data_IF_068202755600
#
_entry.id   IF_068202755600
#
_cell.length_a   1.000
_cell.length_b   1.000
_cell.length_c   1.000
_cell.angle_alpha   90.00
_cell.angle_beta   90.00
_cell.angle_gamma   90.00
#
_symmetry.space_group_name_H-M   'P 1'
#
loop_
_entity.id
_entity.type
_entity.pdbx_description
1 polymer ?
#
# COMPACT_ATOMS: atom_id res chain seq x y z
N UNK A 1 -15.60 -1.52 -1.03
CA UNK A 1 -14.18 -2.31 -0.36
C UNK A 1 -13.53 -1.83 0.92
N UNK A 2 -13.89 -2.37 1.92
CA UNK A 2 -13.20 -1.83 3.22
C UNK A 2 -11.42 -2.20 3.16
N UNK A 3 -11.11 -0.90 3.14
CA UNK A 3 -9.42 -0.75 3.73
C UNK A 3 -8.94 -1.55 4.85
N UNK A 4 -7.72 -2.51 4.90
CA UNK A 4 -7.11 -2.32 6.33
C UNK A 4 -5.92 -1.36 6.53
N UNK A 5 -5.85 -1.62 7.88
CA UNK A 5 -5.07 -0.01 8.53
C UNK A 5 -3.64 -0.36 7.91
N UNK A 6 -3.17 -2.16 7.25
CA UNK A 6 -1.85 -1.87 6.30
C UNK A 6 -2.20 -1.21 5.50
N UNK A 7 -3.47 -1.39 4.37
CA UNK A 7 -3.63 -0.68 3.31
C UNK A 7 -3.81 0.64 3.23
N UNK A 8 -4.32 1.52 4.18
CA UNK A 8 -4.60 3.08 4.72
C UNK A 8 -3.20 3.26 4.21
N UNK A 9 -2.45 2.65 5.14
CA UNK A 9 -0.91 3.25 5.32
C UNK A 9 -0.08 3.08 4.31
N UNK A 10 -0.34 2.22 3.52
CA UNK A 10 0.55 2.28 2.31
C UNK A 10 0.03 3.16 0.91
N UNK A 11 -1.58 3.70 1.14
CA UNK A 11 -2.16 4.52 0.29
C UNK A 11 -1.48 6.14 0.71
N UNK A 12 -1.34 6.02 1.95
CA UNK A 12 -0.85 7.61 2.66
C UNK A 12 0.57 7.59 2.20
N UNK A 13 1.39 6.58 2.25
CA UNK A 13 2.64 6.54 1.96
C UNK A 13 2.97 7.02 0.43
N UNK A 14 2.54 6.58 -0.91
CA UNK A 14 1.96 6.26 -1.83
C UNK A 14 1.89 7.91 -2.41
N UNK A 15 0.76 8.34 -1.46
CA UNK A 15 0.32 10.25 -1.50
C UNK A 15 1.74 11.08 -1.50
N UNK A 16 2.58 10.67 -0.76
CA UNK A 16 4.02 11.43 -0.41
C UNK A 16 4.81 11.05 -0.89
N UNK A 17 5.39 10.01 -1.56
CA UNK A 17 6.25 9.57 -2.48
C UNK A 17 6.31 9.19 -3.76
N UNK A 18 5.02 9.16 -4.37
CA UNK A 18 4.37 8.74 -5.47
C UNK A 18 5.07 7.22 -5.99
N UNK A 19 6.24 7.47 -5.91
CA UNK A 19 7.10 5.78 -6.78
C UNK A 19 7.76 5.17 -5.55
N UNK A 20 7.87 4.20 -5.59
CA UNK A 20 8.22 3.05 -4.65
C UNK A 20 8.90 1.92 -5.42
N UNK A 21 9.56 0.90 -4.80
CA UNK A 21 9.82 -0.15 -5.24
C UNK A 21 8.52 -0.76 -4.21
N UNK A 22 8.39 -2.09 -4.65
CA UNK A 22 7.58 -2.95 -3.85
C UNK A 22 8.47 -3.13 -2.75
N UNK A 23 10.00 -3.92 -2.78
CA UNK A 23 10.37 -4.00 -1.60
C UNK A 23 10.99 -3.28 -0.78
N UNK A 24 10.94 -2.31 -1.05
CA UNK A 24 10.93 -0.92 -0.50
C UNK A 24 10.30 -0.71 0.56
N UNK A 25 8.51 -0.49 0.08
CA UNK A 25 7.45 -0.37 0.46
C UNK A 25 6.86 -1.36 1.75
N UNK A 26 7.51 -2.80 1.13
CA UNK A 26 7.42 -3.74 2.15
C UNK A 26 8.12 -3.17 3.09
N UNK A 27 9.59 -2.95 3.26
CA UNK A 27 10.24 -2.80 4.00
C UNK A 27 10.01 -1.41 5.53
N UNK A 28 9.42 -0.34 4.30
CA UNK A 28 8.81 0.76 5.37
C UNK A 28 7.27 0.08 6.00
N UNK A 29 6.26 -0.66 5.05
CA UNK A 29 5.50 -0.79 6.45
C UNK A 29 5.68 -2.13 7.02
N UNK A 30 6.86 -2.56 7.12
CA UNK A 30 6.97 -3.83 8.14
C UNK A 30 7.91 -3.11 9.56
N UNK A 31 9.06 -2.07 9.07
CA UNK A 31 8.72 -1.61 9.94
C UNK A 31 8.13 -0.19 11.15
N UNK A 32 6.79 0.05 10.41
CA UNK A 32 6.16 0.97 10.91
C UNK A 32 5.36 -0.06 11.84
N UNK A 33 5.08 -1.44 11.18
CA UNK A 33 4.13 -2.19 12.17
C UNK A 33 5.12 -3.14 13.01
N UNK A 34 6.19 -3.17 13.17
CA UNK A 34 6.92 -3.70 14.23
C UNK A 34 6.67 -3.56 15.65
N UNK A 35 6.38 -2.36 15.95
CA UNK A 35 6.17 -2.34 17.50
C UNK A 35 4.65 -2.79 17.89
N UNK A 36 4.23 -2.92 16.97
CA UNK A 36 2.71 -3.44 16.99
C UNK A 36 2.43 -4.94 17.00
N UNK A 37 3.82 -5.71 16.82
CA UNK A 37 4.28 -6.98 16.68
C UNK A 37 3.44 -7.84 15.56
N UNK A 38 3.37 -6.96 14.45
CA UNK A 38 3.01 -7.42 13.19
C UNK A 38 3.99 -7.25 12.13
N UNK A 39 3.78 -8.59 11.75
CA UNK A 39 5.06 -9.50 10.79
C UNK A 39 4.08 -8.88 9.15
N UNK A 40 5.25 -8.03 8.53
CA UNK A 40 4.36 -7.88 7.10
C UNK A 40 5.48 -8.50 6.18
N UNK A 41 5.22 -9.86 5.42
CA UNK A 41 6.27 -10.37 4.57
C UNK A 41 5.88 -9.55 3.26
N UNK A 42 6.88 -10.49 2.18
CA UNK A 42 6.62 -9.78 0.64
C UNK A 42 5.47 -10.45 0.18
N UNK A 43 5.26 -11.66 0.53
CA UNK A 43 4.03 -11.92 -0.19
C UNK A 43 2.56 -11.34 0.00
N UNK A 44 2.66 -11.09 1.32
CA UNK A 44 1.43 -9.99 2.45
C UNK A 44 1.25 -8.86 1.60
N UNK A 45 2.42 -8.18 1.50
CA UNK A 45 2.38 -7.30 0.64
C UNK A 45 2.08 -6.72 -0.91
N UNK A 46 2.67 -8.14 -1.53
CA UNK A 46 1.78 -8.50 -2.96
C UNK A 46 0.59 -8.60 -3.29
N UNK A 47 0.09 -9.42 -1.88
CA UNK A 47 -1.73 -9.71 -2.15
C UNK A 47 -1.96 -8.52 -1.82
N UNK A 48 -1.80 -8.09 -1.31
CA UNK A 48 -2.62 -6.34 -0.78
C UNK A 48 -2.07 -5.40 -1.83
N UNK A 49 -1.44 -5.56 -2.51
CA UNK A 49 -1.10 -4.51 -3.64
C UNK A 49 -1.89 -4.78 -4.71
N UNK A 50 -2.04 -6.33 -4.61
CA UNK A 50 -3.18 -6.46 -5.97
C UNK A 50 -4.16 -6.29 -6.22
N UNK A 51 -4.84 -6.28 -4.65
CA UNK A 51 -6.04 -5.96 -3.97
C UNK A 51 -6.71 -4.32 -4.05
N UNK A 52 -5.58 -3.38 -3.84
CA UNK A 52 -5.95 -2.58 -4.19
C UNK A 52 -5.88 -2.08 -5.82
N UNK A 53 -4.93 -2.20 -6.52
CA UNK A 53 -5.14 -2.20 -8.03
C UNK A 53 -6.35 -3.02 -8.60
N UNK A 54 -6.72 -4.12 -8.19
CA UNK A 54 -7.96 -5.15 -8.75
C UNK A 54 -9.40 -4.57 -8.18
N UNK A 55 -9.66 -3.88 -7.43
CA UNK A 55 -10.61 -3.17 -6.87
C UNK A 55 -10.83 -2.38 -6.97
N UNK A 56 -10.07 -1.07 -6.48
CA UNK A 56 -10.33 0.32 -6.49
C UNK A 56 -9.27 0.88 -7.29
N UNK A 57 -8.55 0.72 -7.86
CA UNK A 57 -7.21 1.28 -8.80
C UNK A 57 -6.59 2.61 -8.13
N UNK A 58 -6.87 2.46 -6.97
CA UNK A 58 -5.79 3.37 -5.78
C UNK A 58 -4.50 3.22 -6.02
N UNK A 59 -4.05 1.88 -6.85
CA UNK A 59 -2.86 1.17 -6.90
C UNK A 59 -1.91 1.25 -8.13
N UNK A 60 -1.43 2.01 -9.07
CA UNK A 60 -0.74 1.15 -9.78
C UNK A 60 0.08 0.27 -9.99
N UNK A 61 0.72 -1.01 -10.34
CA UNK A 61 2.04 -1.59 -10.58
C UNK A 61 2.62 -1.53 -12.19
N UNK A 62 3.49 -1.46 -11.77
CA UNK A 62 4.28 -1.32 -12.97
C UNK A 62 5.83 -2.17 -13.07
N UNK A 63 5.60 -3.71 -12.99
CA UNK A 63 6.87 -4.59 -12.83
C UNK A 63 7.24 -4.60 -11.51
N UNK A 64 8.03 -3.51 -10.44
CA UNK A 64 8.67 -4.08 -9.40
C UNK A 64 8.12 -2.40 -8.86
N UNK A 65 7.78 -1.45 -9.33
CA UNK A 65 7.51 0.09 -8.96
C UNK A 65 5.75 0.16 -8.88
N UNK A 66 5.67 0.51 -7.43
CA UNK A 66 4.49 0.94 -7.01
C UNK A 66 4.43 2.63 -7.20
N UNK A 67 2.84 2.87 -7.44
CA UNK A 67 2.72 4.27 -7.50
C UNK A 67 1.29 4.81 -7.50
N UNK A 68 1.10 5.60 -6.76
CA UNK A 68 0.04 6.22 -6.51
C UNK A 68 -1.22 6.28 -7.92
N UNK A 69 -2.15 5.67 -7.98
CA UNK A 69 -3.34 5.91 -8.81
C UNK A 69 -3.66 6.59 -9.47
N UNK A 70 -4.14 7.09 -10.59
CA UNK A 70 -4.56 7.87 -11.50
C UNK A 70 -5.84 8.74 -10.30
N UNK A 71 -6.87 7.60 -9.91
CA UNK A 71 -8.20 7.89 -9.42
C UNK A 71 -8.18 8.92 -7.92
N UNK A 72 -8.39 9.82 -7.26
CA UNK A 72 -8.06 10.14 -6.26
C UNK A 72 -8.91 8.98 -5.27
N UNK A 73 -8.49 8.87 -4.28
CA UNK A 73 -9.02 7.98 -3.10
C UNK A 73 -9.18 9.07 -2.25
N UNK A 74 -10.95 8.53 -1.99
CA UNK A 74 -11.84 8.90 -1.59
C UNK A 74 -11.23 8.93 0.28
N UNK A 75 -11.47 10.39 0.57
CA UNK A 75 -10.50 10.54 2.04
C UNK A 75 -11.07 9.39 3.45
N UNK A 76 -12.94 9.16 3.39
CA UNK A 76 -13.23 8.35 3.79
C UNK A 76 -12.61 6.88 4.28
N UNK A 77 -11.53 6.75 3.05
CA UNK A 77 -11.11 5.68 3.07
C UNK A 77 -9.88 5.24 3.95
N UNK A 78 -9.46 6.54 4.12
CA UNK A 78 -8.14 6.98 4.83
C UNK A 78 -8.24 6.99 6.58
N UNK A 79 -9.24 7.27 6.89
CA UNK A 79 -9.56 7.74 8.41
C UNK A 79 -9.82 6.48 9.28
#
# INVERSE_FOLDING_TARGET
MLLSNQQKYIISVLRQIKYIRSCQLCALTAQHYRPQGIEISQHRMDVMLRQLRAGTNFVRLQEDIVCYGKRAVDPRYLE
#
